data_IF_543373461731
#
_entry.id   IF_543373461731
#
_cell.length_a   1.000
_cell.length_b   1.000
_cell.length_c   1.000
_cell.angle_alpha   90.00
_cell.angle_beta   90.00
_cell.angle_gamma   90.00
#
_symmetry.space_group_name_H-M   'P 1'
#
loop_
_entity.id
_entity.type
_entity.pdbx_description
1 polymer ?
#
# COMPACT_ATOMS: atom_id res chain seq x y z
N UNK A 1 -3.12 6.71 38.41
CA UNK A 1 -2.53 8.25 37.78
C UNK A 1 -4.04 8.85 38.47
N UNK A 2 -3.97 10.09 39.19
CA UNK A 2 -4.89 10.49 40.13
C UNK A 2 -5.26 12.15 39.59
N UNK A 3 -6.20 12.08 38.73
CA UNK A 3 -6.34 13.43 38.11
C UNK A 3 -6.45 14.45 38.96
N UNK A 4 -5.67 15.34 39.75
CA UNK A 4 -6.16 15.87 40.84
C UNK A 4 -6.98 17.60 40.49
N UNK A 5 -7.23 17.56 38.72
CA UNK A 5 -8.37 18.69 38.60
C UNK A 5 -8.95 18.14 37.54
N UNK A 6 -10.32 18.62 37.51
CA UNK A 6 -10.96 18.06 36.05
C UNK A 6 -10.39 19.42 35.22
N UNK A 7 -10.18 20.47 35.20
CA UNK A 7 -9.87 21.37 34.26
C UNK A 7 -8.65 20.51 33.36
N UNK A 8 -7.56 19.90 34.02
CA UNK A 8 -6.36 19.26 33.42
C UNK A 8 -7.04 17.91 32.86
N UNK A 9 -7.73 17.29 33.25
CA UNK A 9 -8.50 16.17 33.01
C UNK A 9 -9.39 16.28 31.36
N UNK A 10 -10.13 17.42 31.13
CA UNK A 10 -10.47 17.40 30.28
C UNK A 10 -9.45 18.48 28.81
N UNK A 11 -8.39 19.20 29.50
CA UNK A 11 -7.45 19.41 29.02
C UNK A 11 -6.85 18.46 27.47
N UNK A 12 -6.41 17.55 28.50
CA UNK A 12 -5.48 16.44 27.89
C UNK A 12 -6.79 15.41 27.27
N UNK A 13 -7.92 14.97 27.23
CA UNK A 13 -8.95 14.69 26.24
C UNK A 13 -9.08 15.57 25.47
N UNK A 14 -9.23 16.60 25.54
CA UNK A 14 -9.34 17.78 24.20
C UNK A 14 -7.97 17.46 23.49
N UNK A 15 -7.04 17.42 23.53
CA UNK A 15 -5.27 17.25 23.20
C UNK A 15 -5.55 15.79 22.44
N UNK A 16 -5.89 15.13 22.94
CA UNK A 16 -6.32 13.85 22.73
C UNK A 16 -6.96 13.42 21.25
N UNK A 17 -8.25 13.98 21.93
CA UNK A 17 -9.33 13.92 20.79
C UNK A 17 -8.66 14.83 19.79
N UNK A 18 -8.04 16.13 19.62
CA UNK A 18 -7.54 16.42 18.63
C UNK A 18 -6.16 15.91 17.79
N UNK A 19 -5.48 14.68 18.22
CA UNK A 19 -4.73 14.16 17.74
C UNK A 19 -5.09 13.34 16.92
N UNK A 20 -6.36 12.46 17.59
CA UNK A 20 -6.75 11.08 16.90
C UNK A 20 -7.54 11.99 15.39
N UNK A 21 -8.14 12.98 15.20
CA UNK A 21 -8.80 13.74 14.59
C UNK A 21 -7.60 14.47 13.37
N UNK A 22 -6.50 14.53 13.78
CA UNK A 22 -5.69 14.88 12.65
C UNK A 22 -4.84 13.55 12.39
N UNK A 23 -4.64 12.38 13.09
CA UNK A 23 -3.85 11.41 12.53
C UNK A 23 -5.00 10.70 11.69
N UNK A 24 -6.49 10.51 11.70
CA UNK A 24 -7.45 10.22 10.57
C UNK A 24 -7.31 11.22 9.13
N UNK A 25 -7.39 12.58 9.33
CA UNK A 25 -6.99 13.11 8.45
C UNK A 25 -5.95 13.23 7.35
N UNK A 26 -4.93 12.86 8.36
CA UNK A 26 -3.31 12.54 7.52
C UNK A 26 -3.46 11.29 7.09
N UNK A 27 -4.17 10.10 7.85
CA UNK A 27 -4.06 8.52 7.23
C UNK A 27 -4.96 8.62 6.14
N UNK A 28 -6.14 9.64 5.74
CA UNK A 28 -6.57 9.41 4.70
C UNK A 28 -5.97 9.86 3.22
N UNK A 29 -5.11 10.60 3.22
CA UNK A 29 -4.13 11.30 2.17
C UNK A 29 -3.19 10.78 1.75
N UNK A 30 -2.34 10.20 2.95
CA UNK A 30 -1.42 9.57 3.19
C UNK A 30 -1.56 8.25 3.67
N UNK A 31 -1.58 7.35 2.61
CA UNK A 31 -1.55 5.62 3.11
C UNK A 31 -0.20 5.29 2.65
N UNK A 32 0.18 4.24 3.05
CA UNK A 32 1.57 4.06 2.89
C UNK A 32 1.96 2.68 3.20
N UNK A 33 2.04 1.53 2.70
CA UNK A 33 2.32 0.05 3.02
C UNK A 33 3.37 -0.10 3.74
N UNK A 34 3.72 -0.77 4.58
CA UNK A 34 4.73 -0.95 4.96
C UNK A 34 5.51 -2.16 5.12
N UNK A 35 6.58 -2.49 4.18
CA UNK A 35 6.76 -4.14 4.53
C UNK A 35 7.59 -4.53 5.54
N UNK A 36 6.85 -5.24 6.76
CA UNK A 36 7.78 -6.03 7.48
C UNK A 36 8.57 -7.12 7.78
N UNK A 37 8.86 -7.80 6.70
CA UNK A 37 9.67 -8.84 5.94
C UNK A 37 10.71 -8.23 6.16
N UNK A 38 12.08 -9.49 6.96
CA UNK A 38 13.58 -9.38 7.43
C UNK A 38 13.69 -8.94 5.83
N UNK A 39 13.59 -9.95 4.59
CA UNK A 39 14.36 -9.75 3.62
C UNK A 39 13.17 -8.54 2.29
N UNK A 40 12.20 -7.70 2.89
CA UNK A 40 11.50 -6.86 2.29
C UNK A 40 10.89 -7.81 1.04
N UNK A 41 10.16 -8.69 0.82
CA UNK A 41 9.98 -9.76 0.03
C UNK A 41 8.92 -9.59 -0.56
N UNK A 42 7.73 -8.06 -0.32
CA UNK A 42 6.79 -7.66 -0.95
C UNK A 42 7.07 -6.30 -1.15
N UNK A 43 8.13 -5.76 -0.91
CA UNK A 43 8.34 -4.54 -1.39
C UNK A 43 9.47 -4.62 -3.28
N UNK A 44 9.59 -3.71 -3.67
CA UNK A 44 10.30 -3.65 -5.08
C UNK A 44 12.15 -3.51 -4.41
N UNK A 45 12.88 -3.91 -5.09
CA UNK A 45 14.16 -3.70 -5.41
C UNK A 45 14.46 -2.86 -5.33
N UNK A 46 15.48 -1.98 -5.15
CA UNK A 46 16.02 -0.53 -5.77
C UNK A 46 16.40 -0.67 -6.99
N UNK A 47 16.91 -1.88 -7.39
CA UNK A 47 16.75 -1.87 -9.27
C UNK A 47 15.56 -1.93 -9.86
N UNK A 48 14.76 -2.31 -9.33
CA UNK A 48 13.23 -2.30 -9.21
C UNK A 48 12.80 -0.76 -9.64
N UNK A 49 12.85 -0.49 -8.55
CA UNK A 49 12.63 0.80 -8.57
C UNK A 49 12.81 2.14 -8.90
N UNK A 50 14.56 1.76 -8.99
CA UNK A 50 15.28 2.65 -10.60
C UNK A 50 14.74 2.37 -12.12
N UNK A 51 14.24 1.12 -12.48
CA UNK A 51 13.90 1.34 -13.68
C UNK A 51 12.46 1.45 -13.69
N UNK A 52 11.24 1.33 -12.84
CA UNK A 52 10.23 1.63 -13.31
C UNK A 52 9.93 3.27 -13.02
N UNK A 53 11.07 3.64 -12.26
CA UNK A 53 10.86 5.90 -12.05
C UNK A 53 11.36 6.13 -13.42
N UNK A 54 11.82 5.83 -14.37
CA UNK A 54 12.25 6.14 -15.60
C UNK A 54 11.54 5.91 -16.76
N UNK A 55 10.12 5.43 -16.66
CA UNK A 55 9.11 5.12 -17.59
C UNK A 55 8.38 6.63 -17.40
N UNK A 56 8.49 7.08 -18.21
CA UNK A 56 8.07 9.02 -18.54
C UNK A 56 6.81 8.97 -19.74
N UNK A 57 6.40 7.10 -20.25
CA UNK A 57 4.80 7.74 -20.81
C UNK A 57 4.68 6.50 -20.37
N UNK A 58 2.95 6.18 -20.69
CA UNK A 58 2.01 5.74 -19.93
C UNK A 58 2.53 3.86 -20.53
N UNK A 59 2.76 3.22 -19.33
CA UNK A 59 2.67 1.65 -19.86
C UNK A 59 2.08 0.94 -19.44
N UNK A 60 0.91 0.38 -20.38
CA UNK A 60 -0.10 -0.53 -19.85
C UNK A 60 0.32 -2.06 -20.35
N UNK A 61 -0.14 -3.17 -19.01
CA UNK A 61 -0.14 -3.96 -18.60
C UNK A 61 -1.30 -4.74 -18.90
N UNK A 62 -1.26 -5.79 -19.77
CA UNK A 62 -2.70 -6.74 -19.89
C UNK A 62 -2.06 -8.09 -19.73
N UNK A 63 -2.58 -8.59 -18.42
CA UNK A 63 -2.35 -9.87 -17.49
C UNK A 63 -3.61 -11.04 -18.21
N UNK A 64 -2.84 -11.86 -18.85
CA UNK A 64 -3.67 -13.06 -19.06
C UNK A 64 -3.56 -14.52 -17.89
N UNK A 65 -4.82 -14.73 -17.67
CA UNK A 65 -4.84 -15.41 -16.04
C UNK A 65 -5.84 -16.34 -16.57
N UNK A 66 -5.65 -17.15 -16.34
CA UNK A 66 -7.12 -18.59 -16.24
C UNK A 66 -7.76 -18.59 -15.10
N UNK A 67 -8.86 -18.51 -14.88
CA UNK A 67 -9.62 -19.29 -13.89
C UNK A 67 -9.52 -20.63 -13.52
N UNK A 68 -9.00 -21.10 -14.30
CA UNK A 68 -9.11 -22.80 -14.47
C UNK A 68 -7.56 -23.14 -14.47
N UNK A 69 -6.81 -23.19 -12.85
CA UNK A 69 -5.25 -23.01 -12.34
C UNK A 69 -5.94 -24.25 -11.64
N UNK A 70 -4.15 -25.34 -11.97
CA UNK A 70 -3.85 -25.72 -11.00
C UNK A 70 -3.80 -25.50 -9.76
N UNK A 71 -4.02 -26.56 -8.29
CA UNK A 71 -4.68 -25.94 -7.19
C UNK A 71 -2.99 -25.22 -6.82
N UNK A 72 -1.72 -26.10 -7.23
CA UNK A 72 -0.74 -25.69 -7.04
C UNK A 72 -0.42 -24.14 -7.47
N UNK A 73 -1.05 -23.33 -8.10
CA UNK A 73 -1.13 -21.90 -8.85
C UNK A 73 -2.16 -21.04 -7.84
N UNK A 74 -2.87 -21.41 -7.44
CA UNK A 74 -4.35 -20.69 -6.58
C UNK A 74 -3.80 -19.45 -5.92
N UNK A 75 -2.17 -19.54 -5.25
CA UNK A 75 -2.07 -17.87 -4.96
C UNK A 75 -1.02 -17.36 -6.00
N UNK A 76 -1.05 -17.78 -7.12
CA UNK A 76 -0.29 -17.32 -7.93
C UNK A 76 -0.70 -15.94 -8.76
N UNK A 77 -2.01 -15.91 -8.68
CA UNK A 77 -2.69 -14.76 -9.33
C UNK A 77 -2.28 -13.68 -8.30
N UNK A 78 -2.30 -13.96 -7.13
CA UNK A 78 -2.74 -12.85 -5.81
C UNK A 78 -1.31 -12.47 -6.01
N UNK A 79 -0.53 -13.55 -5.74
CA UNK A 79 1.12 -12.65 -5.70
C UNK A 79 1.93 -11.99 -7.13
N UNK A 80 1.19 -12.11 -8.10
CA UNK A 80 1.36 -11.24 -9.09
C UNK A 80 0.88 -10.19 -9.15
N UNK A 81 -0.64 -10.20 -9.19
CA UNK A 81 -1.40 -8.59 -8.52
C UNK A 81 -0.65 -8.12 -7.41
N UNK A 82 -0.41 -8.66 -6.43
CA UNK A 82 0.56 -7.98 -5.56
C UNK A 82 1.74 -6.87 -5.92
N UNK A 83 2.67 -7.97 -6.64
CA UNK A 83 3.56 -6.99 -7.36
C UNK A 83 3.36 -6.53 -8.36
N UNK A 84 2.19 -6.41 -9.42
CA UNK A 84 1.95 -5.38 -10.21
C UNK A 84 1.19 -4.09 -9.61
N UNK A 85 0.40 -4.39 -8.43
CA UNK A 85 0.41 -2.85 -7.51
C UNK A 85 1.16 -2.29 -6.78
N UNK A 86 2.74 -3.10 -6.16
CA UNK A 86 3.59 -2.18 -6.19
C UNK A 86 4.18 -1.60 -7.57
N UNK A 87 4.45 -1.78 -9.14
CA UNK A 87 4.56 -1.00 -9.58
C UNK A 87 3.75 0.05 -10.23
N UNK A 88 2.41 0.01 -10.11
CA UNK A 88 1.46 0.87 -9.75
C UNK A 88 2.12 1.73 -9.08
N UNK A 89 1.60 1.62 -7.91
CA UNK A 89 2.29 2.83 -7.07
C UNK A 89 3.68 3.05 -7.16
N UNK A 90 4.63 2.87 -7.40
CA UNK A 90 6.20 3.38 -7.85
C UNK A 90 6.23 4.32 -8.41
N UNK A 91 5.08 4.41 -9.85
CA UNK A 91 5.34 5.16 -10.55
C UNK A 91 3.31 5.98 -11.01
N UNK A 92 3.15 6.86 -11.32
CA UNK A 92 1.87 7.51 -11.96
C UNK A 92 1.49 6.74 -13.68
N UNK A 93 2.41 6.61 -14.02
CA UNK A 93 2.71 6.44 -16.03
C UNK A 93 2.34 4.43 -16.15
N UNK A 94 2.78 3.67 -14.65
CA UNK A 94 1.87 2.47 -14.89
C UNK A 94 0.66 1.66 -13.93
N UNK A 95 0.14 1.22 -15.49
CA UNK A 95 -1.63 0.25 -15.44
C UNK A 95 -1.61 -1.01 -15.78
N UNK A 96 -1.71 -1.84 -14.99
CA UNK A 96 -2.03 -3.10 -15.25
C UNK A 96 -3.76 -3.67 -15.31
N UNK A 97 -4.41 -4.25 -15.82
CA UNK A 97 -5.81 -5.17 -15.93
C UNK A 97 -5.08 -6.64 -16.00
N UNK A 98 -6.05 -7.55 -15.68
CA UNK A 98 -5.90 -8.91 -16.05
C UNK A 98 -7.31 -9.58 -16.88
N UNK A 99 -6.89 -9.94 -17.70
CA UNK A 99 -7.96 -10.65 -18.81
C UNK A 99 -7.68 -12.20 -18.78
N UNK A 100 -9.17 -13.04 -18.56
CA UNK A 100 -9.33 -13.98 -18.65
C UNK A 100 -9.92 -14.99 -19.99
N UNK A 101 -8.26 -15.23 -20.56
CA UNK A 101 -8.33 -15.62 -22.23
C UNK A 101 -9.12 -16.60 -22.75
#
# INVERSE_FOLDING_TARGET
MLVKNKNSFTLYISILVGILLLLNLIGRNWYKRFDLTDNKMYSLSKSSEDVLGKIDDLLTMKVYFSDDLPGELSNTQRFLQDLLEEYEAQSDNIRFFFTNP
#
